data_IF_997543741803
#
_entry.id   IF_997543741803
#
_cell.length_a   1.000
_cell.length_b   1.000
_cell.length_c   1.000
_cell.angle_alpha   90.00
_cell.angle_beta   90.00
_cell.angle_gamma   90.00
#
_symmetry.space_group_name_H-M   'P 1'
#
loop_
_entity.id
_entity.type
_entity.pdbx_description
1 polymer ?
#
# COMPACT_ATOMS: atom_id res chain seq x y z
N UNK A 1 -27.45 29.52 -53.87
CA UNK A 1 -28.53 28.37 -53.81
C UNK A 1 -28.47 27.81 -55.09
N UNK A 2 -28.67 26.41 -54.72
CA UNK A 2 -29.18 24.99 -55.54
C UNK A 2 -30.40 24.17 -55.32
N UNK A 3 -30.87 24.49 -56.54
CA UNK A 3 -32.03 23.25 -56.47
C UNK A 3 -31.65 21.65 -56.17
N UNK A 4 -32.08 20.84 -55.40
CA UNK A 4 -32.17 19.17 -55.31
C UNK A 4 -32.07 18.52 -56.67
N UNK A 5 -33.01 18.83 -57.33
CA UNK A 5 -32.90 18.43 -58.76
C UNK A 5 -31.55 18.42 -60.20
N UNK A 6 -30.58 19.59 -59.44
CA UNK A 6 -29.34 19.76 -60.07
C UNK A 6 -28.54 19.10 -59.82
N UNK A 7 -28.38 18.95 -58.13
CA UNK A 7 -27.48 18.18 -56.96
C UNK A 7 -27.02 16.15 -58.52
N UNK A 8 -25.85 16.03 -58.88
CA UNK A 8 -26.10 14.76 -59.01
C UNK A 8 -26.30 13.38 -57.84
N UNK A 9 -26.62 12.96 -58.29
CA UNK A 9 -27.10 11.75 -57.86
C UNK A 9 -26.46 11.08 -56.61
N UNK A 10 -25.12 11.08 -57.03
CA UNK A 10 -24.04 10.56 -56.10
C UNK A 10 -23.53 11.21 -55.04
N UNK A 11 -23.76 12.34 -55.01
CA UNK A 11 -23.25 13.06 -53.62
C UNK A 11 -24.07 13.95 -53.41
N UNK A 12 -25.81 14.16 -53.59
CA UNK A 12 -26.89 14.92 -53.39
C UNK A 12 -27.17 14.34 -51.50
N UNK A 13 -26.62 13.31 -51.20
CA UNK A 13 -27.26 12.33 -49.68
C UNK A 13 -26.02 13.37 -48.91
N UNK A 14 -24.77 13.55 -49.21
CA UNK A 14 -23.89 14.00 -48.51
C UNK A 14 -24.37 15.57 -48.35
N UNK A 15 -24.59 16.11 -49.85
CA UNK A 15 -24.89 17.94 -49.86
C UNK A 15 -25.93 18.28 -49.18
N UNK A 16 -26.79 17.52 -48.91
CA UNK A 16 -28.59 16.94 -48.25
C UNK A 16 -27.91 17.77 -46.67
N UNK A 17 -27.44 16.96 -46.41
CA UNK A 17 -26.86 16.81 -44.86
C UNK A 17 -25.69 17.76 -44.07
N UNK A 18 -25.17 18.71 -45.03
CA UNK A 18 -24.41 19.33 -44.46
C UNK A 18 -25.00 21.15 -45.01
N UNK A 19 -25.73 20.96 -45.70
CA UNK A 19 -25.97 22.42 -46.29
C UNK A 19 -27.53 22.84 -45.94
N UNK A 20 -27.67 24.04 -45.56
CA UNK A 20 -28.83 24.81 -45.31
C UNK A 20 -29.58 24.39 -45.84
N UNK A 21 -31.23 23.94 -45.61
CA UNK A 21 -32.33 23.87 -46.69
C UNK A 21 -33.32 25.04 -46.39
N UNK A 22 -33.96 25.83 -47.58
CA UNK A 22 -34.32 26.89 -47.47
C UNK A 22 -35.92 26.58 -47.20
N UNK A 23 -36.69 27.89 -45.95
CA UNK A 23 -38.22 27.25 -45.81
C UNK A 23 -38.51 27.35 -47.28
N UNK A 24 -40.10 25.79 -47.26
CA UNK A 24 -40.72 25.46 -48.15
C UNK A 24 -40.93 26.84 -48.89
N UNK A 25 -41.60 27.71 -48.04
CA UNK A 25 -42.57 28.67 -49.07
C UNK A 25 -42.13 30.08 -49.85
N UNK A 26 -40.48 30.06 -49.09
CA UNK A 26 -39.73 30.86 -49.96
C UNK A 26 -38.63 30.42 -51.26
N UNK A 27 -38.71 28.85 -51.35
CA UNK A 27 -38.24 27.92 -52.29
C UNK A 27 -39.16 27.94 -53.04
N UNK A 28 -40.64 27.90 -53.28
CA UNK A 28 -41.29 27.59 -53.93
C UNK A 28 -41.72 28.87 -54.86
N UNK A 29 -41.59 30.09 -54.04
CA UNK A 29 -42.21 31.22 -54.80
C UNK A 29 -40.65 32.00 -55.61
N UNK A 30 -39.13 31.39 -54.76
CA UNK A 30 -38.03 31.51 -56.02
C UNK A 30 -38.31 30.76 -57.49
N UNK A 31 -38.66 29.23 -57.20
CA UNK A 31 -39.45 28.37 -58.08
C UNK A 31 -40.24 28.94 -59.11
N UNK A 32 -40.95 29.50 -59.02
CA UNK A 32 -41.83 30.12 -59.49
C UNK A 32 -42.14 31.24 -59.77
N UNK A 33 -40.79 32.54 -59.43
CA UNK A 33 -40.63 33.37 -59.85
C UNK A 33 -41.63 34.53 -59.66
N UNK A 34 -41.94 34.06 -58.30
CA UNK A 34 -43.14 35.13 -57.67
C UNK A 34 -44.82 34.75 -58.02
N UNK A 35 -44.88 33.95 -58.91
CA UNK A 35 -46.42 34.11 -58.98
C UNK A 35 -47.23 32.78 -57.81
N UNK A 36 -46.63 32.44 -57.10
CA UNK A 36 -47.02 31.40 -55.62
C UNK A 36 -47.51 30.18 -56.77
N UNK A 37 -47.74 29.47 -55.68
CA UNK A 37 -48.19 27.93 -56.27
C UNK A 37 -49.95 27.97 -55.98
N UNK A 38 -50.87 27.77 -57.06
CA UNK A 38 -51.77 27.54 -56.16
C UNK A 38 -52.43 25.94 -55.91
N UNK A 39 -51.82 25.65 -55.28
CA UNK A 39 -51.36 24.19 -54.65
C UNK A 39 -50.86 24.61 -53.25
N UNK A 40 -51.41 24.50 -51.97
CA UNK A 40 -51.04 24.72 -50.76
C UNK A 40 -50.03 23.60 -50.42
N UNK A 41 -49.83 22.43 -51.19
CA UNK A 41 -49.10 21.46 -50.50
C UNK A 41 -47.84 20.48 -51.87
N UNK A 42 -47.59 21.49 -52.62
CA UNK A 42 -46.71 21.00 -53.54
C UNK A 42 -45.49 20.39 -53.18
N UNK A 43 -45.30 19.54 -52.16
CA UNK A 43 -43.95 19.11 -51.53
C UNK A 43 -42.90 18.27 -52.58
N UNK A 44 -43.07 19.00 -53.93
CA UNK A 44 -42.19 17.76 -54.91
C UNK A 44 -41.38 18.50 -54.49
N UNK A 45 -39.51 16.94 -55.18
CA UNK A 45 -38.27 17.36 -54.77
C UNK A 45 -38.00 18.58 -55.57
N UNK A 46 -38.30 19.44 -56.99
CA UNK A 46 -38.32 20.18 -57.98
C UNK A 46 -37.81 21.39 -57.03
N UNK A 47 -38.72 21.90 -56.01
CA UNK A 47 -39.04 22.64 -54.88
C UNK A 47 -37.89 22.91 -54.13
N UNK A 48 -37.10 22.02 -54.03
CA UNK A 48 -36.46 21.94 -52.56
C UNK A 48 -34.98 22.94 -52.87
N UNK A 49 -34.79 24.11 -52.37
CA UNK A 49 -33.35 24.80 -52.73
C UNK A 49 -32.68 24.82 -51.43
N UNK A 50 -31.54 24.78 -51.26
CA UNK A 50 -30.18 24.85 -50.80
C UNK A 50 -29.41 25.65 -51.01
N UNK A 51 -28.72 26.10 -49.69
CA UNK A 51 -27.42 26.69 -49.95
C UNK A 51 -26.73 26.42 -50.26
N UNK A 52 -25.65 26.74 -50.66
CA UNK A 52 -24.18 26.34 -51.19
C UNK A 52 -23.29 26.34 -50.19
N UNK A 53 -23.72 27.37 -48.91
CA UNK A 53 -23.27 27.22 -47.94
C UNK A 53 -23.02 26.40 -46.98
N UNK A 54 -21.89 25.85 -46.41
CA UNK A 54 -21.94 24.59 -45.51
C UNK A 54 -22.70 24.94 -43.92
N UNK A 55 -23.70 24.05 -43.38
CA UNK A 55 -23.89 24.11 -42.08
C UNK A 55 -22.78 23.56 -41.19
N UNK A 56 -21.47 23.52 -41.31
CA UNK A 56 -20.38 22.59 -40.50
C UNK A 56 -20.45 23.30 -39.68
N UNK A 57 -20.73 22.22 -38.24
CA UNK A 57 -19.93 22.68 -36.96
C UNK A 57 -18.42 23.12 -37.04
N UNK A 58 -18.35 24.65 -36.72
CA UNK A 58 -16.66 25.04 -36.76
C UNK A 58 -15.86 24.01 -36.28
N UNK A 59 -14.93 24.12 -37.10
CA UNK A 59 -13.70 22.60 -36.89
C UNK A 59 -12.29 23.80 -36.86
N UNK A 60 -12.23 24.10 -35.63
CA UNK A 60 -10.69 25.34 -35.42
C UNK A 60 -10.06 25.03 -36.05
N UNK A 61 -9.16 25.45 -37.50
CA UNK A 61 -7.76 25.39 -38.06
C UNK A 61 -6.52 25.33 -36.74
N UNK A 62 -5.96 24.10 -36.97
CA UNK A 62 -5.26 23.90 -35.52
C UNK A 62 -3.77 24.23 -36.14
N UNK A 63 -3.41 25.17 -35.91
CA UNK A 63 -1.94 26.01 -36.45
C UNK A 63 -0.80 25.23 -35.56
N UNK A 64 -0.82 23.61 -35.62
CA UNK A 64 0.25 22.62 -34.87
C UNK A 64 1.09 22.92 -33.78
N UNK A 65 0.63 24.06 -32.84
CA UNK A 65 1.61 24.23 -31.41
C UNK A 65 0.52 23.36 -30.47
N UNK A 66 -1.06 23.41 -30.36
CA UNK A 66 -1.52 23.42 -29.36
C UNK A 66 -1.73 21.32 -29.39
N UNK A 67 -1.00 21.07 -27.90
CA UNK A 67 -1.17 19.84 -27.44
C UNK A 67 -2.66 19.04 -27.35
N UNK A 68 -2.20 18.08 -28.40
CA UNK A 68 -3.86 16.95 -28.71
C UNK A 68 -3.93 16.97 -26.82
N UNK A 69 -5.41 17.23 -27.06
CA UNK A 69 -5.75 16.76 -25.05
C UNK A 69 -6.18 15.27 -25.52
N UNK A 70 -4.96 14.18 -25.55
CA UNK A 70 -5.82 13.00 -26.08
C UNK A 70 -6.74 12.40 -24.75
N UNK A 71 -7.48 12.32 -25.33
CA UNK A 71 -8.33 11.47 -23.76
C UNK A 71 -7.71 10.78 -23.42
N UNK A 72 -6.92 10.59 -21.83
CA UNK A 72 -6.32 9.86 -21.13
C UNK A 72 -7.28 8.32 -20.80
N UNK A 73 -6.97 7.26 -21.66
CA UNK A 73 -7.59 5.94 -21.40
C UNK A 73 -7.29 5.40 -20.11
N UNK A 74 -8.26 4.69 -19.31
CA UNK A 74 -8.82 4.41 -18.01
C UNK A 74 -7.48 3.23 -17.58
N UNK A 75 -6.51 2.97 -18.37
CA UNK A 75 -5.08 2.64 -17.95
C UNK A 75 -3.93 3.20 -17.62
N UNK A 76 -4.42 4.35 -18.48
CA UNK A 76 -3.37 5.12 -18.08
C UNK A 76 -3.76 6.05 -17.52
N UNK A 77 -5.08 6.79 -16.79
CA UNK A 77 -5.31 7.12 -15.47
C UNK A 77 -5.28 6.33 -14.55
N UNK A 78 -5.50 5.27 -14.40
CA UNK A 78 -5.36 4.30 -13.18
C UNK A 78 -3.54 4.36 -13.05
N UNK A 79 -2.73 4.35 -14.27
CA UNK A 79 -1.13 4.33 -13.69
C UNK A 79 -0.94 5.34 -12.87
N UNK A 80 -1.52 6.86 -13.66
CA UNK A 80 -1.03 8.21 -12.52
C UNK A 80 -2.08 8.78 -11.39
N UNK A 81 -3.17 8.06 -11.18
CA UNK A 81 -3.76 8.28 -9.91
C UNK A 81 -2.66 8.02 -8.83
N UNK A 82 -3.59 9.06 -8.10
CA UNK A 82 -2.68 8.96 -6.16
C UNK A 82 -2.75 7.71 -5.75
N UNK A 83 -1.50 7.52 -4.85
CA UNK A 83 -1.99 6.03 -4.20
C UNK A 83 -2.98 5.95 -3.47
N UNK A 84 -3.10 7.26 -2.74
CA UNK A 84 -3.93 7.28 -1.82
C UNK A 84 -5.54 7.33 -2.31
N UNK A 85 -5.66 7.86 -3.38
CA UNK A 85 -6.82 7.85 -4.37
C UNK A 85 -7.26 5.96 -4.45
N UNK A 86 -6.39 5.61 -4.99
CA UNK A 86 -6.12 3.98 -5.59
C UNK A 86 -6.80 3.59 -4.55
N UNK A 87 -6.02 3.15 -3.47
CA UNK A 87 -6.27 2.96 -1.98
C UNK A 87 -7.35 2.54 -1.11
N UNK A 88 -8.48 4.58 -1.87
CA UNK A 88 -9.72 4.69 -1.12
C UNK A 88 -10.71 3.85 -2.19
N UNK A 89 -10.55 3.91 -3.52
CA UNK A 89 -11.21 3.33 -4.35
C UNK A 89 -11.24 1.64 -4.10
N UNK A 90 -10.02 1.18 -3.92
CA UNK A 90 -10.07 -0.39 -3.21
C UNK A 90 -10.81 -0.51 -2.34
N UNK A 91 -10.77 0.53 -1.12
CA UNK A 91 -11.10 -0.32 0.25
C UNK A 91 -12.63 -0.06 -0.22
N UNK A 92 -13.47 1.23 -1.09
CA UNK A 92 -14.99 1.11 -1.26
C UNK A 92 -15.14 0.07 -2.54
N UNK A 93 -14.56 -0.36 -3.19
CA UNK A 93 -15.33 -1.78 -4.06
C UNK A 93 -15.11 -3.03 -2.91
N UNK A 94 -14.12 -2.86 -1.58
CA UNK A 94 -14.33 -4.57 -0.81
C UNK A 94 -15.76 -4.18 0.20
N UNK A 95 -15.78 -2.19 0.33
CA UNK A 95 -17.44 -2.41 1.18
C UNK A 95 -18.23 -2.75 0.94
N UNK A 96 -18.25 -3.01 -0.64
CA UNK A 96 -20.09 -3.06 -1.20
C UNK A 96 -20.04 -4.99 -0.68
N UNK A 97 -19.57 -5.95 -1.48
CA UNK A 97 -20.07 -7.14 -0.85
C UNK A 97 -20.23 -7.58 0.01
N UNK A 98 -19.63 -6.64 1.64
CA UNK A 98 -19.44 -6.45 2.79
C UNK A 98 -20.54 -6.38 3.43
N UNK A 99 -21.04 -4.44 2.91
CA UNK A 99 -22.28 -4.08 3.00
C UNK A 99 -23.39 -4.78 2.63
N UNK A 100 -23.82 -5.17 1.44
CA UNK A 100 -24.94 -6.13 1.25
C UNK A 100 -25.35 -7.42 1.95
N UNK A 101 -24.10 -7.62 2.38
CA UNK A 101 -24.60 -9.31 3.66
C UNK A 101 -24.47 -9.00 4.73
N UNK A 102 -23.84 -8.19 5.46
CA UNK A 102 -23.93 -7.76 6.80
C UNK A 102 -24.55 -7.17 7.43
N UNK A 103 -24.93 -5.84 6.74
CA UNK A 103 -25.40 -4.37 6.78
C UNK A 103 -24.10 -3.39 7.57
N UNK A 104 -23.99 -1.71 7.78
CA UNK A 104 -23.07 -1.30 7.60
C UNK A 104 -22.39 -1.87 9.28
N UNK A 105 -23.03 -1.73 10.46
CA UNK A 105 -22.54 -2.21 11.94
C UNK A 105 -21.50 -2.87 11.46
N UNK A 106 -21.88 -4.65 11.11
CA UNK A 106 -20.88 -5.34 10.94
C UNK A 106 -19.70 -5.37 10.00
N UNK A 107 -20.06 -4.80 8.76
CA UNK A 107 -18.97 -4.23 7.73
C UNK A 107 -17.80 -3.18 8.71
N UNK A 108 -18.36 -2.40 9.46
CA UNK A 108 -17.67 -1.73 10.13
C UNK A 108 -16.80 -2.18 11.14
N UNK A 109 -17.28 -3.43 11.68
CA UNK A 109 -16.12 -3.99 12.53
C UNK A 109 -15.70 -4.43 12.27
N UNK A 110 -15.92 -5.53 10.36
CA UNK A 110 -15.47 -6.35 10.13
C UNK A 110 -13.71 -5.69 9.62
N UNK A 111 -14.46 -4.24 8.62
CA UNK A 111 -12.83 -3.80 8.58
C UNK A 111 -12.00 -3.26 9.25
N UNK A 112 -12.97 -2.94 10.41
CA UNK A 112 -11.83 -2.26 11.82
C UNK A 112 -11.12 -3.20 12.04
N UNK A 113 -11.60 -4.81 12.37
CA UNK A 113 -10.63 -5.86 12.76
C UNK A 113 -9.43 -5.84 11.89
N UNK A 114 -9.80 -6.02 10.31
CA UNK A 114 -8.12 -6.16 9.45
C UNK A 114 -7.81 -4.81 9.30
N UNK A 115 -7.90 -3.63 9.61
CA UNK A 115 -7.48 -2.43 9.23
C UNK A 115 -6.37 -2.61 10.96
N UNK A 116 -7.05 -2.78 11.65
CA UNK A 116 -5.87 -2.39 13.12
C UNK A 116 -5.04 -3.53 13.38
N UNK A 117 -5.29 -4.73 12.56
CA UNK A 117 -4.17 -5.90 12.33
C UNK A 117 -3.46 -5.77 11.79
N UNK A 118 -3.86 -4.86 10.61
CA UNK A 118 -2.44 -5.04 9.47
C UNK A 118 -1.72 -3.50 10.07
N UNK A 119 -2.36 -2.89 10.66
CA UNK A 119 -1.68 -1.59 11.34
C UNK A 119 -0.78 -1.52 12.49
N UNK A 120 -1.56 -2.83 13.37
CA UNK A 120 -1.11 -3.20 14.86
C UNK A 120 0.81 -3.46 14.20
N UNK A 121 0.25 -4.68 12.99
CA UNK A 121 1.35 -5.62 12.70
C UNK A 121 2.75 -4.64 11.93
N UNK A 122 2.41 -3.45 11.31
CA UNK A 122 3.29 -2.71 10.57
C UNK A 122 4.51 -1.80 12.03
N UNK A 123 3.35 -1.38 12.79
CA UNK A 123 3.97 -0.47 13.80
C UNK A 123 4.72 -1.39 14.59
N UNK A 124 4.11 -2.17 15.57
CA UNK A 124 5.02 -3.47 16.27
C UNK A 124 6.00 -3.96 15.78
N UNK A 125 5.92 -4.68 14.57
CA UNK A 125 7.33 -4.69 13.63
C UNK A 125 8.17 -3.68 13.57
N UNK A 126 7.73 -2.54 13.36
CA UNK A 126 8.78 -1.38 13.28
C UNK A 126 9.12 -0.89 14.59
N UNK A 127 8.53 -0.43 15.08
CA UNK A 127 8.76 0.52 16.90
C UNK A 127 8.56 -0.06 17.65
N UNK A 128 8.82 -1.67 17.57
CA UNK A 128 8.14 -2.02 19.17
C UNK A 128 7.21 -2.45 19.82
N UNK A 129 7.19 -2.71 20.72
CA UNK A 129 6.11 -3.04 21.80
C UNK A 129 5.47 -2.23 22.61
N UNK A 130 6.47 -0.85 22.58
CA UNK A 130 6.09 0.24 23.63
C UNK A 130 5.55 1.15 22.16
N UNK A 131 4.22 1.88 22.56
CA UNK A 131 3.42 2.85 22.17
C UNK A 131 3.83 4.29 21.96
N UNK A 132 4.72 4.81 22.58
CA UNK A 132 5.36 5.88 22.52
C UNK A 132 6.40 6.17 21.16
N UNK A 133 6.51 4.86 20.82
CA UNK A 133 7.06 4.66 19.37
C UNK A 133 7.04 5.28 18.42
N UNK A 134 5.63 4.43 18.17
CA UNK A 134 4.51 4.55 17.32
C UNK A 134 4.53 5.52 16.22
N UNK A 135 4.53 5.68 14.86
CA UNK A 135 4.75 6.46 14.08
C UNK A 135 3.50 6.24 13.30
N UNK A 136 3.03 6.96 12.06
CA UNK A 136 2.00 6.75 10.60
C UNK A 136 2.76 6.54 9.68
N UNK A 137 4.17 6.75 9.81
CA UNK A 137 4.90 6.78 8.97
C UNK A 137 5.53 5.19 8.94
N UNK A 138 5.15 4.08 9.67
CA UNK A 138 5.68 3.14 9.93
C UNK A 138 4.44 2.25 9.02
N UNK A 139 3.04 2.87 8.68
CA UNK A 139 2.16 1.73 8.53
C UNK A 139 2.32 1.59 6.97
N UNK A 140 2.14 0.19 6.36
CA UNK A 140 2.40 0.38 4.93
C UNK A 140 0.49 0.41 4.59
N UNK A 141 -0.05 1.73 4.30
CA UNK A 141 -1.50 2.04 3.82
C UNK A 141 -1.81 1.25 2.89
N UNK A 142 -0.72 0.92 1.41
CA UNK A 142 -0.98 0.13 0.85
C UNK A 142 -1.42 -1.13 0.68
N UNK A 143 -0.42 -2.21 1.29
CA UNK A 143 -0.47 -3.39 1.96
C UNK A 143 -2.30 -3.20 2.63
N UNK A 144 -2.56 -2.23 3.23
CA UNK A 144 -3.47 -2.40 4.56
C UNK A 144 -4.82 -2.19 3.81
N UNK A 145 -5.07 -1.16 2.60
CA UNK A 145 -6.13 -1.19 1.61
C UNK A 145 -6.28 -2.28 1.11
N UNK A 146 -5.00 -3.17 0.85
CA UNK A 146 -4.95 -4.31 -0.60
C UNK A 146 -5.84 -5.72 0.51
N UNK A 147 -5.49 -5.41 1.94
CA UNK A 147 -6.17 -6.54 2.57
C UNK A 147 -7.88 -6.27 2.69
N UNK A 148 -7.90 -5.01 3.26
CA UNK A 148 -9.16 -4.37 3.20
C UNK A 148 -9.97 -4.52 2.00
N UNK A 149 -9.75 -4.39 0.63
CA UNK A 149 -10.34 -5.08 -0.58
C UNK A 149 -10.69 -6.80 -0.12
N UNK A 150 -9.33 -7.20 -0.55
CA UNK A 150 -9.75 -8.64 -0.34
C UNK A 150 -10.89 -9.29 1.18
N UNK A 151 -10.50 -8.68 2.52
CA UNK A 151 -11.73 -8.99 2.64
C UNK A 151 -12.94 -8.82 3.20
N UNK A 152 -12.93 -7.64 2.42
CA UNK A 152 -14.53 -7.35 2.01
C UNK A 152 -15.44 -8.92 1.00
N UNK A 153 -14.78 -8.76 0.11
CA UNK A 153 -15.02 -10.45 -0.47
C UNK A 153 -15.13 -11.19 0.19
N UNK A 154 -14.36 -11.56 1.54
CA UNK A 154 -14.57 -12.75 2.35
C UNK A 154 -15.88 -12.73 2.77
N UNK A 155 -16.50 -12.03 3.31
CA UNK A 155 -17.96 -11.89 4.34
C UNK A 155 -19.01 -12.68 3.51
N UNK A 156 -19.13 -12.46 1.93
CA UNK A 156 -20.38 -13.60 1.19
C UNK A 156 -20.04 -14.85 1.58
N UNK A 157 -18.79 -15.13 1.16
CA UNK A 157 -18.44 -16.31 1.61
C UNK A 157 -18.20 -16.70 2.58
N UNK A 158 -17.66 -16.35 3.90
CA UNK A 158 -18.14 -17.01 4.75
C UNK A 158 -19.27 -17.06 5.25
N UNK A 159 -20.70 -16.21 5.34
CA UNK A 159 -21.82 -16.32 5.00
C UNK A 159 -22.23 -17.63 4.91
N UNK A 160 -22.04 -17.76 3.65
CA UNK A 160 -22.64 -19.00 2.61
C UNK A 160 -22.41 -20.15 3.63
N UNK A 161 -21.13 -20.00 3.87
CA UNK A 161 -20.30 -21.35 4.70
C UNK A 161 -20.88 -21.82 6.06
N UNK A 162 -21.00 -20.58 6.89
CA UNK A 162 -21.90 -20.83 8.19
C UNK A 162 -23.19 -21.17 7.59
N UNK A 163 -23.79 -20.80 6.84
CA UNK A 163 -25.51 -20.84 6.36
C UNK A 163 -26.06 -22.54 6.34
N UNK A 164 -24.78 -22.95 5.64
CA UNK A 164 -25.11 -24.32 5.11
C UNK A 164 -24.56 -25.16 6.26
N UNK A 165 -23.39 -24.95 6.30
CA UNK A 165 -23.15 -25.55 8.02
C UNK A 165 -23.95 -25.58 8.76
N UNK A 166 -25.20 -24.70 9.63
CA UNK A 166 -25.92 -24.48 10.24
C UNK A 166 -27.38 -25.47 9.51
N UNK A 167 -27.63 -25.50 7.91
CA UNK A 167 -28.51 -26.02 8.19
C UNK A 167 -28.14 -27.81 7.60
N UNK A 168 -26.84 -28.42 7.38
CA UNK A 168 -26.64 -29.92 7.35
C UNK A 168 -26.04 -30.18 8.62
N UNK A 169 -25.60 -29.72 9.54
CA UNK A 169 -25.03 -30.16 10.64
C UNK A 169 -25.89 -30.97 11.56
N UNK A 170 -25.96 -32.36 11.91
CA UNK A 170 -26.69 -33.20 12.50
C UNK A 170 -26.43 -32.79 14.43
N UNK A 171 -25.58 -31.84 14.71
CA UNK A 171 -25.79 -32.18 15.91
C UNK A 171 -26.62 -30.89 16.41
N UNK A 172 -26.61 -31.18 18.01
CA UNK A 172 -27.68 -29.85 18.53
C UNK A 172 -27.02 -28.83 18.94
N UNK A 173 -27.88 -27.60 18.17
CA UNK A 173 -27.17 -26.66 18.08
C UNK A 173 -27.15 -26.42 19.95
N UNK A 174 -25.65 -25.58 20.03
CA UNK A 174 -25.01 -25.15 20.91
C UNK A 174 -24.47 -26.58 21.67
N UNK A 175 -24.19 -27.56 21.44
CA UNK A 175 -22.94 -28.51 21.23
C UNK A 175 -22.13 -28.11 21.17
N UNK A 176 -20.59 -28.82 22.55
CA UNK A 176 -19.49 -28.57 22.20
C UNK A 176 -18.92 -28.83 20.65
N UNK A 177 -19.42 -29.89 20.47
CA UNK A 177 -19.05 -30.57 19.30
C UNK A 177 -19.32 -29.80 18.10
N UNK A 178 -20.96 -29.29 17.95
CA UNK A 178 -20.99 -28.21 16.97
C UNK A 178 -20.11 -26.87 16.78
N UNK A 179 -20.11 -26.48 18.15
CA UNK A 179 -19.24 -25.31 18.13
C UNK A 179 -17.60 -25.79 17.48
N UNK A 180 -17.20 -26.37 17.91
CA UNK A 180 -15.83 -26.53 17.56
C UNK A 180 -16.03 -27.27 16.37
N UNK A 181 -16.84 -28.23 15.67
CA UNK A 181 -17.35 -28.30 13.69
C UNK A 181 -17.40 -27.25 13.20
N UNK A 182 -17.76 -26.09 13.45
CA UNK A 182 -18.63 -25.08 13.00
C UNK A 182 -17.47 -23.94 12.79
N UNK A 183 -16.20 -24.03 13.84
CA UNK A 183 -15.34 -22.97 13.72
C UNK A 183 -14.22 -23.69 12.87
N UNK A 184 -13.94 -24.62 12.87
CA UNK A 184 -13.27 -25.54 11.76
C UNK A 184 -13.59 -25.28 10.27
N UNK A 185 -14.66 -25.46 9.89
CA UNK A 185 -15.09 -25.16 8.71
C UNK A 185 -15.13 -23.61 8.01
N UNK A 186 -15.41 -23.06 8.77
CA UNK A 186 -15.48 -21.35 9.00
C UNK A 186 -13.48 -20.86 8.48
N UNK A 187 -12.49 -21.65 9.64
CA UNK A 187 -11.09 -21.34 9.56
C UNK A 187 -10.41 -22.16 8.24
N UNK A 188 -10.85 -22.84 7.80
CA UNK A 188 -10.73 -23.82 6.44
C UNK A 188 -11.15 -22.83 5.49
N UNK A 189 -12.60 -22.45 5.31
CA UNK A 189 -12.93 -21.42 4.01
C UNK A 189 -12.54 -20.58 4.17
N UNK A 190 -11.96 -19.74 4.90
CA UNK A 190 -11.55 -18.54 5.34
C UNK A 190 -9.47 -18.88 4.99
N UNK A 191 -8.81 -19.86 4.95
CA UNK A 191 -7.67 -20.61 4.53
C UNK A 191 -7.55 -20.77 3.41
N UNK A 192 -9.30 -21.60 2.75
CA UNK A 192 -8.93 -21.31 1.37
C UNK A 192 -9.05 -20.60 0.42
N UNK A 193 -9.95 -19.10 1.20
CA UNK A 193 -10.25 -18.13 0.34
C UNK A 193 -8.88 -17.21 0.42
N UNK A 194 -8.45 -17.23 1.37
CA UNK A 194 -6.93 -16.52 1.84
C UNK A 194 -5.55 -16.92 0.88
N UNK A 195 -5.53 -18.76 0.78
CA UNK A 195 -5.01 -19.26 -0.57
C UNK A 195 -5.10 -18.88 -2.26
N UNK A 196 -6.53 -18.69 -2.12
CA UNK A 196 -6.68 -18.32 -3.47
C UNK A 196 -6.63 -17.07 -3.85
N UNK A 197 -6.68 -15.89 -3.01
CA UNK A 197 -6.59 -14.64 -3.44
C UNK A 197 -5.04 -14.30 -3.54
N UNK A 198 -4.33 -15.21 -2.71
CA UNK A 198 -2.75 -15.11 -2.66
C UNK A 198 -2.16 -15.51 -3.89
N UNK A 199 -2.72 -16.63 -4.46
CA UNK A 199 -2.39 -17.24 -5.58
C UNK A 199 -2.43 -16.30 -6.68
N UNK A 200 -3.73 -15.41 -6.90
CA UNK A 200 -4.02 -14.72 -7.80
C UNK A 200 -3.35 -13.30 -7.70
N UNK A 201 -2.68 -13.27 -6.64
CA UNK A 201 -1.36 -12.12 -6.20
C UNK A 201 0.05 -12.95 -6.82
N UNK A 202 -0.08 -13.97 -7.08
CA UNK A 202 1.59 -14.24 -7.43
C UNK A 202 2.07 -14.37 -6.37
N UNK A 203 1.74 -14.66 -5.34
CA UNK A 203 3.05 -15.18 -4.06
C UNK A 203 3.59 -16.18 -4.53
N UNK A 204 4.50 -16.34 -3.56
CA UNK A 204 5.13 -17.52 -3.24
C UNK A 204 4.63 -18.66 -2.76
N UNK A 205 4.66 -20.05 -2.86
CA UNK A 205 3.90 -21.24 -2.54
C UNK A 205 4.04 -21.17 -1.15
N UNK A 206 4.87 -21.23 -0.51
CA UNK A 206 5.38 -21.46 0.68
C UNK A 206 4.83 -20.18 1.83
N UNK A 207 4.89 -19.08 1.21
CA UNK A 207 4.07 -18.05 1.92
C UNK A 207 2.28 -18.16 2.00
N UNK A 208 2.01 -18.57 0.58
CA UNK A 208 0.23 -19.17 0.41
C UNK A 208 -0.20 -20.50 1.25
N UNK A 209 0.96 -21.21 1.48
CA UNK A 209 0.91 -22.10 2.67
C UNK A 209 0.68 -21.62 3.98
N UNK A 210 1.73 -20.93 4.47
CA UNK A 210 1.85 -19.73 6.16
C UNK A 210 0.70 -19.45 6.25
N UNK A 211 -0.38 -18.55 5.13
CA UNK A 211 -1.22 -18.04 5.02
C UNK A 211 -2.58 -18.67 5.23
N UNK A 212 -2.53 -20.50 4.92
CA UNK A 212 -3.40 -21.23 4.87
C UNK A 212 -3.65 -21.88 6.41
N UNK A 213 -2.16 -22.56 6.94
CA UNK A 213 -1.60 -22.74 8.08
C UNK A 213 -2.23 -21.72 9.31
N UNK A 214 -2.06 -20.48 9.54
CA UNK A 214 -2.25 -19.68 10.06
C UNK A 214 -3.65 -19.54 10.50
N UNK A 215 -4.67 -19.53 9.57
CA UNK A 215 -5.87 -19.14 9.27
C UNK A 215 -6.56 -20.21 10.31
N UNK A 216 -5.84 -22.02 9.57
CA UNK A 216 -6.58 -23.20 10.67
C UNK A 216 -6.10 -22.90 12.11
N UNK A 217 -4.80 -23.01 12.21
CA UNK A 217 -4.31 -22.39 14.01
C UNK A 217 -5.34 -21.93 14.72
N UNK A 218 -6.28 -20.67 14.03
CA UNK A 218 -6.70 -19.88 14.74
C UNK A 218 -8.48 -20.95 15.08
N UNK A 219 -8.59 -21.98 14.65
CA UNK A 219 -9.57 -23.12 14.93
C UNK A 219 -10.18 -23.30 16.47
N UNK A 220 -9.36 -23.65 17.51
CA UNK A 220 -9.09 -24.03 18.57
C UNK A 220 -9.65 -22.55 19.55
N UNK A 221 -9.03 -21.96 19.08
CA UNK A 221 -9.13 -20.33 19.89
C UNK A 221 -10.29 -20.26 19.58
N UNK A 222 -11.09 -20.11 18.40
CA UNK A 222 -12.15 -19.29 18.34
C UNK A 222 -13.42 -20.21 18.99
N UNK A 223 -12.91 -21.32 18.83
CA UNK A 223 -14.05 -22.61 19.74
C UNK A 223 -14.01 -22.39 21.22
N UNK A 224 -13.23 -22.36 21.37
CA UNK A 224 -12.69 -22.19 23.15
C UNK A 224 -13.78 -20.91 23.70
N UNK A 225 -13.30 -19.91 22.83
CA UNK A 225 -13.69 -18.45 23.37
C UNK A 225 -15.38 -17.99 22.82
N UNK A 226 -15.96 -18.91 22.20
CA UNK A 226 -17.32 -19.27 21.40
C UNK A 226 -18.23 -18.77 22.71
N UNK A 227 -18.14 -19.43 23.98
CA UNK A 227 -19.27 -19.06 24.65
C UNK A 227 -19.33 -17.73 25.35
N UNK A 228 -18.22 -17.05 25.66
CA UNK A 228 -17.91 -15.30 25.61
C UNK A 228 -18.52 -14.97 24.48
N UNK A 229 -17.96 -15.16 23.32
CA UNK A 229 -18.21 -14.05 22.20
C UNK A 229 -20.19 -14.35 21.62
N UNK A 230 -20.24 -15.82 22.04
CA UNK A 230 -22.15 -15.99 21.80
C UNK A 230 -23.04 -15.16 23.19
N UNK A 231 -22.17 -14.77 24.36
CA UNK A 231 -23.04 -14.13 25.51
C UNK A 231 -22.98 -12.65 25.43
N UNK A 232 -21.70 -12.12 24.68
CA UNK A 232 -21.87 -10.74 23.97
C UNK A 232 -22.52 -10.71 22.93
N UNK A 233 -23.45 -11.70 21.92
CA UNK A 233 -24.31 -11.49 20.77
C UNK A 233 -23.51 -11.28 19.34
N UNK A 234 -22.26 -11.49 19.87
CA UNK A 234 -20.88 -11.71 18.72
C UNK A 234 -21.45 -12.80 17.28
N UNK A 235 -21.77 -12.73 16.05
CA UNK A 235 -21.70 -13.44 15.23
C UNK A 235 -20.98 -14.72 15.38
N UNK A 236 -20.53 -15.22 14.92
CA UNK A 236 -19.73 -16.75 15.35
C UNK A 236 -19.00 -16.21 14.05
N UNK A 237 -19.21 -15.97 12.83
CA UNK A 237 -18.47 -15.39 11.65
C UNK A 237 -17.52 -13.58 12.08
N UNK A 238 -17.85 -13.29 12.81
CA UNK A 238 -16.96 -12.36 13.34
C UNK A 238 -15.86 -12.48 14.33
N UNK A 239 -16.45 -13.69 15.54
CA UNK A 239 -15.56 -14.63 16.12
C UNK A 239 -14.56 -15.34 15.34
N UNK A 240 -14.77 -15.59 14.73
CA UNK A 240 -14.01 -17.02 13.83
C UNK A 240 -12.72 -15.58 13.29
N UNK A 241 -13.18 -14.55 12.42
CA UNK A 241 -12.16 -13.93 11.85
C UNK A 241 -11.15 -13.25 12.84
N UNK A 242 -12.01 -12.46 13.66
CA UNK A 242 -11.14 -12.09 14.83
C UNK A 242 -10.30 -12.85 15.62
N UNK A 243 -10.27 -14.05 15.75
CA UNK A 243 -9.08 -15.13 16.27
C UNK A 243 -8.26 -15.76 14.87
N UNK A 244 -8.41 -15.42 13.78
CA UNK A 244 -7.59 -15.65 11.85
C UNK A 244 -7.15 -14.09 12.32
N UNK A 245 -7.11 -12.94 12.44
CA UNK A 245 -6.72 -11.67 12.35
C UNK A 245 -5.80 -11.61 13.61
N UNK A 246 -5.66 -12.13 14.54
CA UNK A 246 -5.25 -12.37 16.07
C UNK A 246 -3.84 -13.26 15.63
N UNK A 247 -3.80 -14.47 15.40
CA UNK A 247 -3.07 -15.38 15.09
C UNK A 247 -1.92 -15.22 14.02
N UNK A 248 -2.64 -14.23 13.07
CA UNK A 248 -1.73 -13.89 11.74
C UNK A 248 -1.51 -12.28 12.54
N UNK A 249 -1.57 -11.32 13.05
CA UNK A 249 -1.05 -10.85 13.89
C UNK A 249 0.34 -11.15 14.60
N UNK A 250 0.12 -11.95 15.13
CA UNK A 250 1.39 -12.63 16.21
C UNK A 250 2.41 -13.51 14.93
N UNK A 251 1.97 -14.19 13.87
CA UNK A 251 2.83 -14.85 12.83
C UNK A 251 3.15 -13.52 12.34
N UNK A 252 2.82 -13.24 11.55
CA UNK A 252 3.31 -11.77 10.27
C UNK A 252 4.33 -10.73 11.27
N UNK A 253 3.57 -10.16 12.80
CA UNK A 253 4.53 -9.38 13.03
C UNK A 253 5.76 -10.07 13.87
N UNK A 254 5.96 -10.64 14.36
CA UNK A 254 7.13 -11.82 14.66
C UNK A 254 7.72 -11.98 13.30
N UNK A 255 7.44 -12.73 12.57
CA UNK A 255 8.21 -12.09 11.19
C UNK A 255 8.80 -11.43 10.35
N UNK A 256 8.14 -10.05 10.41
CA UNK A 256 8.23 -8.85 10.03
C UNK A 256 9.21 -8.04 10.60
N UNK A 257 9.07 -8.34 12.26
CA UNK A 257 10.36 -7.97 13.41
C UNK A 257 11.37 -8.31 13.20
N UNK A 258 11.51 -9.94 12.81
CA UNK A 258 12.39 -10.94 12.63
C UNK A 258 13.38 -10.59 11.34
N UNK A 259 12.40 -10.09 10.34
CA UNK A 259 13.53 -9.77 9.17
C UNK A 259 14.10 -8.43 9.18
N UNK A 260 13.27 -7.45 9.82
CA UNK A 260 13.50 -6.20 9.84
C UNK A 260 15.08 -6.18 10.79
N UNK A 261 15.19 -6.47 12.24
CA UNK A 261 16.37 -6.81 12.98
C UNK A 261 17.60 -7.89 11.91
N UNK A 262 17.12 -8.95 11.11
CA UNK A 262 17.94 -9.27 10.36
C UNK A 262 18.88 -8.17 9.21
N UNK A 263 18.02 -7.33 8.57
CA UNK A 263 18.50 -6.64 7.81
C UNK A 263 19.75 -5.72 8.12
N UNK A 264 18.67 -4.85 9.36
CA UNK A 264 19.14 -3.67 10.48
C UNK A 264 20.69 -4.51 10.94
N UNK A 265 21.28 -5.43 11.39
CA UNK A 265 22.15 -6.14 11.66
C UNK A 265 22.86 -6.32 10.30
N UNK A 266 22.64 -6.99 9.29
CA UNK A 266 23.70 -6.72 8.28
C UNK A 266 24.08 -5.68 7.97
N UNK A 267 23.12 -4.52 7.83
CA UNK A 267 23.47 -3.19 7.33
C UNK A 267 24.48 -2.63 8.34
N UNK A 268 24.57 -2.59 9.32
CA UNK A 268 25.35 -2.03 10.78
C UNK A 268 27.03 -2.89 10.93
N UNK A 269 26.55 -4.13 9.81
CA UNK A 269 28.11 -5.26 10.00
C UNK A 269 28.75 -4.82 8.70
N UNK A 270 28.06 -4.60 8.27
CA UNK A 270 28.77 -4.22 6.85
C UNK A 270 29.19 -2.65 7.33
N UNK A 271 28.84 -1.55 7.64
CA UNK A 271 28.90 -0.01 7.60
C UNK A 271 30.54 -0.22 8.82
N UNK A 272 30.12 -0.65 9.49
CA UNK A 272 31.27 -0.57 11.12
C UNK A 272 32.42 -0.92 10.51
N UNK A 273 32.94 -2.05 10.34
CA UNK A 273 34.26 -1.79 9.46
C UNK A 273 34.96 -1.05 8.34
N UNK A 274 33.79 -0.10 7.61
CA UNK A 274 34.13 1.01 6.84
C UNK A 274 34.69 2.43 7.69
N UNK A 275 34.33 2.25 9.04
CA UNK A 275 34.69 3.56 9.90
C UNK A 275 36.41 3.49 9.89
N UNK A 276 36.89 2.26 10.11
CA UNK A 276 38.14 1.63 10.18
C UNK A 276 38.73 1.59 8.28
N UNK A 277 38.32 2.55 7.08
CA UNK A 277 38.74 2.52 6.19
C UNK A 277 40.33 3.83 5.96
N UNK A 278 41.22 3.74 5.47
CA UNK A 278 41.78 4.83 5.11
C UNK A 278 41.22 5.96 4.32
N UNK A 279 40.43 5.89 3.38
CA UNK A 279 39.64 6.44 2.38
C UNK A 279 38.58 7.30 3.37
N UNK A 280 39.01 8.16 3.60
CA UNK A 280 38.16 9.58 4.09
C UNK A 280 36.91 9.44 3.94
N UNK A 281 36.83 9.78 1.98
CA UNK A 281 35.17 9.63 1.62
C UNK A 281 34.56 8.65 1.93
N UNK A 282 34.83 7.15 2.50
CA UNK A 282 34.11 6.13 2.42
C UNK A 282 33.92 6.36 4.53
N UNK A 283 34.63 6.28 5.16
CA UNK A 283 34.60 6.46 6.48
C UNK A 283 33.36 8.19 6.04
N UNK A 284 33.61 8.92 6.29
CA UNK A 284 32.14 9.90 6.11
C UNK A 284 30.52 9.36 5.71
N UNK A 285 31.10 9.04 4.91
CA UNK A 285 29.92 7.96 4.17
C UNK A 285 28.98 7.29 5.28
N UNK A 286 30.01 6.24 5.71
CA UNK A 286 29.89 5.34 6.61
C UNK A 286 28.95 5.59 7.75
N UNK A 287 29.69 7.19 8.48
CA UNK A 287 29.50 7.89 9.55
C UNK A 287 27.68 8.04 9.00
N UNK A 288 27.48 9.01 8.19
CA UNK A 288 26.37 9.54 7.31
C UNK A 288 25.24 8.36 7.84
N UNK A 289 25.64 7.39 7.00
CA UNK A 289 24.52 6.01 7.27
C UNK A 289 24.46 4.91 8.67
N UNK A 290 25.09 4.81 9.20
CA UNK A 290 25.48 5.02 10.90
C UNK A 290 24.33 5.90 11.38
N UNK A 291 24.75 7.32 11.24
CA UNK A 291 23.55 8.13 12.15
C UNK A 291 22.06 7.81 10.79
N UNK A 292 21.94 8.14 10.29
CA UNK A 292 20.52 7.77 9.71
C UNK A 292 19.78 6.57 9.89
N UNK A 293 20.57 5.55 9.89
CA UNK A 293 19.97 3.59 9.88
C UNK A 293 19.74 3.95 11.41
N UNK A 294 20.67 4.53 12.37
CA UNK A 294 20.30 4.83 14.01
C UNK A 294 19.11 6.06 13.95
N UNK A 295 19.37 7.06 13.82
CA UNK A 295 17.98 8.33 13.92
C UNK A 295 16.84 7.79 13.01
N UNK A 296 17.03 7.63 11.84
CA UNK A 296 15.71 7.19 10.91
C UNK A 296 14.90 5.82 10.54
N UNK A 297 15.79 4.82 10.74
CA UNK A 297 15.41 3.52 10.30
C UNK A 297 14.86 3.02 11.23
N UNK A 298 14.12 2.01 11.31
CA UNK A 298 13.24 1.26 12.73
C UNK A 298 14.20 0.46 12.88
N UNK A 299 14.51 0.43 14.28
CA UNK A 299 15.02 -0.34 15.45
C UNK A 299 16.33 -0.12 14.96
N UNK A 300 16.86 0.87 14.51
CA UNK A 300 18.41 1.61 14.18
C UNK A 300 19.05 1.19 15.64
N UNK A 301 18.94 2.37 16.62
CA UNK A 301 19.22 2.07 17.83
C UNK A 301 19.58 0.95 18.73
N UNK A 302 18.21 0.26 18.56
CA UNK A 302 18.04 -1.74 19.57
C UNK A 302 18.72 -2.30 18.50
N UNK A 303 19.55 -2.46 17.12
CA UNK A 303 19.77 -3.54 16.76
C UNK A 303 21.89 -2.85 16.93
N UNK A 304 22.06 -1.67 16.72
CA UNK A 304 22.92 -1.04 17.02
C UNK A 304 23.53 -0.97 18.89
N UNK A 305 22.86 -1.12 19.27
CA UNK A 305 22.95 -1.46 20.96
C UNK A 305 23.23 -2.80 21.05
N UNK A 306 22.55 -3.47 20.63
CA UNK A 306 22.92 -5.36 20.59
C UNK A 306 23.91 -5.60 20.29
N UNK A 307 24.37 -4.69 19.07
CA UNK A 307 26.00 -5.89 18.58
C UNK A 307 26.82 -5.02 19.37
N UNK A 308 26.96 -3.66 19.69
CA UNK A 308 27.94 -3.05 20.77
C UNK A 308 27.80 -3.50 22.40
N UNK A 309 26.62 -4.25 22.60
CA UNK A 309 26.69 -4.63 23.83
C UNK A 309 26.91 -6.45 24.25
N UNK A 310 27.35 -6.91 23.14
CA UNK A 310 27.05 -8.31 22.88
C UNK A 310 26.47 -9.10 23.75
N UNK A 311 25.18 -8.34 24.16
CA UNK A 311 23.76 -9.36 24.56
C UNK A 311 23.76 -10.30 23.82
N UNK A 312 24.05 -11.76 23.50
CA UNK A 312 23.80 -12.80 23.25
C UNK A 312 22.45 -13.09 22.68
N UNK A 313 22.42 -12.71 21.50
CA UNK A 313 21.49 -12.93 20.55
C UNK A 313 21.37 -15.11 20.53
N UNK A 314 20.69 -15.58 21.45
CA UNK A 314 20.25 -16.85 20.82
C UNK A 314 18.73 -16.43 19.66
N UNK A 315 19.92 -16.73 18.73
CA UNK A 315 19.12 -16.66 16.99
C UNK A 315 19.81 -17.75 16.19
N UNK A 316 20.13 -18.86 16.98
CA UNK A 316 20.69 -20.20 16.34
C UNK A 316 20.33 -20.61 14.99
N UNK A 317 19.20 -20.25 14.33
CA UNK A 317 18.47 -20.84 13.43
C UNK A 317 19.43 -20.03 12.11
N UNK A 318 19.93 -19.03 12.29
CA UNK A 318 20.44 -18.01 10.91
C UNK A 318 22.23 -18.75 10.51
N UNK A 319 22.11 -19.67 9.98
CA UNK A 319 23.63 -19.81 8.93
C UNK A 319 24.26 -18.90 8.08
N UNK A 320 23.92 -17.50 8.89
CA UNK A 320 24.92 -16.67 7.91
C UNK A 320 26.31 -16.62 8.91
N UNK A 321 26.94 -17.09 8.11
CA UNK A 321 28.98 -17.57 8.28
C UNK A 321 28.60 -16.25 9.52
N UNK A 322 29.33 -16.95 10.66
CA UNK A 322 29.59 -16.91 11.81
C UNK A 322 30.87 -15.73 11.95
N UNK A 323 30.84 -14.39 11.87
CA UNK A 323 31.28 -13.69 11.94
C UNK A 323 31.23 -13.29 13.35
N UNK A 324 31.76 -14.21 14.70
CA UNK A 324 31.62 -13.73 15.86
C UNK A 324 32.58 -12.41 16.12
N UNK A 325 31.40 -11.10 16.39
CA UNK A 325 31.92 -9.96 16.91
C UNK A 325 32.84 -10.77 18.49
N UNK A 326 33.77 -10.11 18.16
CA UNK A 326 34.42 -10.66 19.89
C UNK A 326 34.52 -9.16 21.09
N UNK A 327 34.06 -9.58 22.13
CA UNK A 327 34.12 -8.82 23.07
C UNK A 327 35.28 -7.73 23.18
N UNK A 328 36.36 -7.90 22.57
CA UNK A 328 36.87 -6.95 21.82
C UNK A 328 36.88 -6.22 21.07
N UNK A 329 36.50 -6.77 19.94
CA UNK A 329 35.87 -5.82 18.46
C UNK A 329 34.91 -5.16 19.07
N UNK A 330 33.72 -5.42 19.98
CA UNK A 330 32.50 -4.89 20.25
C UNK A 330 33.17 -3.21 21.44
N UNK A 331 34.51 -3.43 22.68
CA UNK A 331 34.63 -2.59 22.49
C UNK A 331 35.68 -1.47 22.24
N UNK A 332 36.14 -2.12 20.88
CA UNK A 332 36.94 -0.99 19.38
C UNK A 332 35.99 -0.42 18.66
N UNK A 333 34.69 -0.89 18.06
CA UNK A 333 33.85 -0.03 17.92
C UNK A 333 33.04 0.96 18.47
N UNK A 334 33.05 0.54 19.82
CA UNK A 334 32.55 1.56 20.68
C UNK A 334 33.30 2.79 21.11
N UNK A 335 34.86 2.74 20.92
CA UNK A 335 35.67 3.61 20.84
C UNK A 335 36.06 4.43 19.50
N UNK A 336 35.84 3.38 18.60
CA UNK A 336 35.70 4.27 17.29
C UNK A 336 34.59 5.16 16.84
N UNK A 337 33.51 4.72 17.62
CA UNK A 337 32.22 5.89 17.49
C UNK A 337 32.38 7.11 18.13
N UNK A 338 33.01 7.31 19.45
CA UNK A 338 32.99 7.88 20.56
C UNK A 338 33.93 9.42 19.89
N UNK A 339 35.08 8.85 19.29
CA UNK A 339 36.40 9.34 18.35
C UNK A 339 35.27 10.01 17.06
N UNK A 340 35.09 9.09 15.99
CA UNK A 340 34.51 9.58 14.74
C UNK A 340 33.53 10.64 14.94
N UNK A 341 32.40 10.40 15.68
CA UNK A 341 31.25 11.31 16.33
C UNK A 341 31.78 12.19 16.79
N UNK A 342 32.81 12.89 17.49
CA UNK A 342 32.74 14.08 18.49
C UNK A 342 32.59 15.10 17.20
N UNK A 343 31.45 15.97 18.19
CA UNK A 343 30.48 16.90 17.74
C UNK A 343 31.13 17.73 17.14
N UNK A 344 32.09 18.47 17.47
CA UNK A 344 32.56 19.89 17.06
C UNK A 344 33.35 19.77 15.61
N UNK A 345 34.26 18.20 15.40
CA UNK A 345 35.24 17.93 14.42
C UNK A 345 33.66 17.02 13.46
N UNK A 346 33.49 16.35 13.76
CA UNK A 346 32.32 15.65 12.50
C UNK A 346 30.94 16.28 12.25
N UNK A 347 30.80 17.85 12.63
CA UNK A 347 30.04 18.16 12.52
C UNK A 347 30.48 19.35 11.43
N UNK A 348 31.71 19.79 11.54
CA UNK A 348 32.31 20.51 10.15
C UNK A 348 32.70 19.29 8.85
N UNK A 349 33.60 18.65 9.22
CA UNK A 349 33.51 17.18 8.30
C UNK A 349 32.47 16.85 7.51
N UNK A 350 31.17 16.55 8.14
CA UNK A 350 30.71 15.89 7.48
C UNK A 350 29.55 16.82 6.85
N UNK A 351 29.20 17.98 7.53
CA UNK A 351 28.62 19.33 6.67
C UNK A 351 29.17 19.57 5.32
N UNK A 352 30.69 19.88 5.29
CA UNK A 352 31.52 19.83 4.01
C UNK A 352 31.45 18.91 2.93
N UNK A 353 31.50 17.72 3.73
CA UNK A 353 31.28 16.47 2.97
C UNK A 353 30.04 16.34 1.97
N UNK A 354 28.92 16.91 2.90
CA UNK A 354 27.37 16.52 1.97
C UNK A 354 27.60 17.99 1.18
N UNK A 355 28.16 18.84 1.70
CA UNK A 355 28.06 20.30 0.82
C UNK A 355 28.67 19.87 -0.87
N UNK A 356 29.76 19.36 -0.58
CA UNK A 356 30.98 19.02 -1.46
C UNK A 356 30.14 17.81 -2.79
N UNK A 357 29.22 16.81 -2.13
CA UNK A 357 29.01 15.39 -2.98
C UNK A 357 27.38 15.07 -3.23
N UNK A 358 26.25 15.91 -2.60
CA UNK A 358 25.15 15.71 -2.61
C UNK A 358 24.60 17.08 -3.11
N UNK A 359 23.62 16.49 -3.90
CA UNK A 359 22.40 17.53 -4.66
C UNK A 359 21.89 18.10 -3.62
N UNK A 360 21.39 19.69 -4.12
CA UNK A 360 20.48 20.60 -3.17
C UNK A 360 19.39 20.08 -2.20
N UNK A 361 18.32 18.86 -2.88
CA UNK A 361 17.33 18.38 -2.00
C UNK A 361 18.13 17.22 -1.30
N UNK A 362 18.98 16.81 -1.66
CA UNK A 362 19.72 15.94 -0.59
C UNK A 362 20.65 16.11 -0.09
N UNK A 363 21.23 17.57 0.33
CA UNK A 363 22.04 18.25 1.10
C UNK A 363 21.26 18.27 2.42
N UNK A 364 20.57 19.62 1.91
CA UNK A 364 19.46 19.74 3.24
C UNK A 364 19.06 18.92 4.19
N UNK A 365 18.44 17.75 3.80
CA UNK A 365 17.78 16.73 4.47
C UNK A 365 19.13 15.81 5.35
N UNK A 366 20.35 15.75 4.78
CA UNK A 366 21.73 15.39 4.96
C UNK A 366 21.96 16.38 6.34
N UNK A 367 22.18 17.59 6.24
CA UNK A 367 22.37 18.28 7.00
C UNK A 367 21.58 18.49 8.24
N UNK A 368 20.15 18.30 7.62
CA UNK A 368 19.15 18.63 9.27
C UNK A 368 19.75 17.52 9.84
N UNK A 369 19.80 16.31 9.34
CA UNK A 369 20.00 14.63 9.76
C UNK A 369 20.81 15.00 11.20
N UNK A 370 22.45 15.82 10.45
CA UNK A 370 23.46 15.94 11.33
C UNK A 370 23.19 16.44 12.14
N UNK A 371 22.70 17.91 12.13
CA UNK A 371 22.39 18.87 13.25
C UNK A 371 21.48 18.21 14.45
N UNK A 372 20.65 17.36 14.28
CA UNK A 372 19.08 16.98 14.82
C UNK A 372 19.83 16.13 16.04
N UNK A 373 21.18 15.04 15.38
CA UNK A 373 20.92 13.42 16.22
C UNK A 373 22.44 13.48 16.04
N UNK A 374 23.36 13.96 15.78
CA UNK A 374 25.15 14.11 15.89
C UNK A 374 24.87 14.46 17.30
N UNK A 375 24.97 15.29 17.94
CA UNK A 375 24.96 15.74 19.75
C UNK A 375 24.67 14.25 20.59
N UNK A 376 22.95 14.20 19.71
CA UNK A 376 22.48 13.12 20.63
C UNK A 376 22.51 12.06 20.38
N UNK A 377 23.77 11.16 18.99
CA UNK A 377 23.86 9.99 18.97
C UNK A 377 25.13 10.12 19.66
N UNK A 378 26.43 11.19 20.30
CA UNK A 378 27.79 10.90 20.80
C UNK A 378 27.22 10.68 22.05
N UNK A 379 26.61 11.50 22.78
CA UNK A 379 25.95 11.09 24.17
C UNK A 379 25.62 9.84 23.87
N UNK A 380 24.47 9.43 23.58
CA UNK A 380 24.15 7.74 23.29
C UNK A 380 25.15 6.95 23.69
N UNK A 381 25.91 7.09 22.67
CA UNK A 381 27.34 6.30 22.55
C UNK A 381 28.58 6.30 23.74
N UNK A 382 28.56 7.34 24.42
CA UNK A 382 29.27 7.75 25.48
C UNK A 382 28.58 7.20 26.64
N UNK A 383 27.12 7.18 26.41
CA UNK A 383 26.56 6.60 27.65
C UNK A 383 26.53 4.87 27.20
N UNK A 384 26.55 4.19 26.52
CA UNK A 384 27.15 2.75 26.29
C UNK A 384 28.14 2.71 26.42
N UNK A 385 29.39 3.48 25.93
CA UNK A 385 30.95 3.23 27.24
C UNK A 385 30.70 2.39 28.15
N UNK A 386 30.31 3.29 29.74
CA UNK A 386 29.92 2.92 30.86
C UNK A 386 29.26 1.74 31.02
N UNK A 387 28.42 1.17 30.34
CA UNK A 387 27.69 0.09 30.29
C UNK A 387 28.33 -1.32 29.52
N UNK A 388 29.17 -0.83 28.74
CA UNK A 388 30.31 -2.26 28.12
C UNK A 388 31.04 -2.40 28.43
N UNK A 389 31.94 -1.49 29.71
CA UNK A 389 33.06 -1.75 30.76
C UNK A 389 32.54 -2.37 31.91
N UNK A 390 30.77 -2.04 32.22
CA UNK A 390 30.62 -2.55 33.86
C UNK A 390 29.96 -3.93 32.92
N UNK A 391 29.83 -4.60 32.36
CA UNK A 391 29.44 -6.08 31.40
C UNK A 391 30.47 -6.59 31.40
N UNK A 392 32.26 -6.43 31.22
CA UNK A 392 33.10 -6.90 30.91
C UNK A 392 33.36 -7.19 32.24
N UNK A 393 33.57 -6.61 33.57
CA UNK A 393 33.96 -6.62 34.87
C UNK A 393 33.29 -7.12 35.55
N UNK A 394 31.99 -7.87 34.86
CA UNK A 394 30.94 -8.67 35.44
C UNK A 394 31.26 -9.88 34.90
N UNK A 395 31.86 -10.47 33.84
CA UNK A 395 32.08 -11.37 33.45
C UNK A 395 33.41 -12.18 33.77
N UNK A 396 34.31 -11.13 34.32
CA UNK A 396 36.05 -11.20 34.94
C UNK A 396 35.55 -12.11 36.33
N UNK A 397 34.60 -12.16 37.12
CA UNK A 397 34.27 -12.36 37.76
C UNK A 397 33.65 -13.41 38.69
#
# INVERSE_FOLDING_TARGET
FIRKSDIPRKSRRHFIKSHYRLPSEAAVLITTRGKGSDKEEDNSPEHEIFSLGKSGRFKPNLVGDEERFERIGFGRMWQYLNPAIKNLIRVAIGLIPSYLWFGPVYTAVWFGITFFRNMFVDVVSASGTRPGNWYYKDINFDNTAQSLFWTGFSVPLLGMVKQQFDHICPFPLESIFFEWSKFFFLCIANGVYIAAHNKIRQFDSRIIRGNFFRSLLAWPFASMFAPIGNFMGVPSIVQAKFWSDMVAAIIEGTGKFRQQIVLRKRDFLEILPMLGSEDKAVQLTAMLDILYIWAKRQQGRACLYRILTDRRSDFSFLRLRKRKTTEKESSEYVELLIQMFEPERAQFELSNFILERYKSHEEIVLIELVQWHLAAFHLWVRKLKKRVRSLSVSKSS
#
